data_IF_084858840637
#
_entry.id   IF_084858840637
#
_cell.length_a   1.000
_cell.length_b   1.000
_cell.length_c   1.000
_cell.angle_alpha   90.00
_cell.angle_beta   90.00
_cell.angle_gamma   90.00
#
_symmetry.space_group_name_H-M   'P 1'
#
loop_
_entity.id
_entity.type
_entity.pdbx_description
1 polymer ?
#
# COMPACT_ATOMS: atom_id res chain seq x y z
N UNK A 1 -1.24 11.28 -6.74
CA UNK A 1 -1.06 9.86 -8.05
C UNK A 1 0.01 10.07 -8.96
N UNK A 2 0.76 11.15 -8.85
CA UNK A 2 2.11 11.03 -9.69
C UNK A 2 3.05 10.21 -9.24
N UNK A 3 3.26 11.01 -7.85
CA UNK A 3 4.64 10.35 -7.07
C UNK A 3 4.61 8.51 -6.81
N UNK A 4 3.20 7.91 -7.17
CA UNK A 4 3.07 6.13 -6.91
C UNK A 4 3.75 5.48 -8.46
N UNK A 5 3.14 6.12 -9.74
CA UNK A 5 3.73 5.97 -10.69
C UNK A 5 5.05 6.17 -11.02
N UNK A 6 5.95 7.15 -10.43
CA UNK A 6 7.60 7.84 -10.51
C UNK A 6 8.11 7.14 -9.26
N UNK A 7 7.36 6.50 -8.54
CA UNK A 7 8.07 5.62 -7.37
C UNK A 7 7.53 4.89 -6.70
N UNK A 8 6.79 3.47 -7.01
CA UNK A 8 5.87 2.80 -6.68
C UNK A 8 6.71 1.76 -5.26
N UNK A 9 7.71 2.85 -5.16
CA UNK A 9 8.54 1.65 -3.77
C UNK A 9 8.16 3.10 -2.32
N UNK A 10 7.50 4.03 -2.66
CA UNK A 10 7.05 5.17 -1.39
C UNK A 10 6.15 4.97 -0.60
N UNK A 11 5.65 3.38 -0.56
CA UNK A 11 5.13 2.87 0.57
C UNK A 11 6.24 2.36 1.26
N UNK A 12 5.80 1.59 2.58
CA UNK A 12 6.43 1.17 3.84
C UNK A 12 6.41 -0.64 2.97
N UNK A 13 7.84 -1.38 2.34
CA UNK A 13 7.40 -2.22 1.49
C UNK A 13 7.33 -3.70 3.11
N UNK A 14 6.67 -4.28 2.85
CA UNK A 14 6.55 -5.52 4.27
C UNK A 14 7.23 -6.73 3.96
N UNK A 15 8.65 -6.75 3.83
CA UNK A 15 9.14 -7.19 3.59
C UNK A 15 9.08 -9.25 4.25
N UNK A 16 8.20 -10.13 4.27
CA UNK A 16 7.96 -10.96 5.13
C UNK A 16 7.41 -12.13 4.27
N UNK A 17 7.05 -12.84 4.05
CA UNK A 17 6.71 -14.06 3.13
C UNK A 17 5.48 -14.03 1.75
N UNK A 18 4.68 -12.83 2.21
CA UNK A 18 4.26 -11.72 1.30
C UNK A 18 4.70 -10.55 0.14
N UNK A 19 5.48 -11.41 -0.45
CA UNK A 19 6.07 -11.03 -1.44
C UNK A 19 5.65 -9.84 -2.03
N UNK A 20 5.74 -8.15 -2.34
CA UNK A 20 5.52 -7.56 -3.08
C UNK A 20 4.43 -6.25 -2.30
N UNK A 21 4.18 -6.60 -1.20
CA UNK A 21 3.45 -5.66 -0.30
C UNK A 21 3.64 -4.12 -0.04
N UNK A 22 3.00 -3.61 -0.55
CA UNK A 22 3.62 -1.99 -0.17
C UNK A 22 2.41 -1.29 0.85
N UNK A 23 2.76 -0.48 1.43
CA UNK A 23 1.39 0.20 2.66
C UNK A 23 1.95 1.57 2.19
N UNK A 24 1.13 2.48 1.97
CA UNK A 24 1.20 4.21 1.49
C UNK A 24 -0.53 4.66 2.41
N UNK A 25 0.62 5.35 3.33
CA UNK A 25 0.21 6.10 4.28
C UNK A 25 -0.16 7.82 3.64
N UNK A 26 -1.26 8.02 3.48
CA UNK A 26 -1.82 9.54 3.07
C UNK A 26 -2.68 10.10 4.41
N UNK A 27 -2.66 11.40 3.97
CA UNK A 27 -3.96 11.88 5.09
C UNK A 27 -4.74 12.61 3.69
N UNK A 28 -6.17 12.67 4.36
CA UNK A 28 -7.08 13.09 3.62
C UNK A 28 -7.79 13.73 4.31
N UNK A 29 -7.68 15.43 3.96
CA UNK A 29 -8.07 16.21 5.24
C UNK A 29 -7.82 16.26 6.43
N UNK A 30 -8.19 15.87 7.67
CA UNK A 30 -8.19 15.28 9.05
C UNK A 30 -7.67 13.94 9.45
N UNK A 31 -8.53 13.03 8.41
CA UNK A 31 -7.92 11.38 8.75
C UNK A 31 -7.16 10.68 7.94
N UNK A 32 -6.33 9.75 8.52
CA UNK A 32 -5.46 9.16 7.89
C UNK A 32 -5.79 7.95 7.39
N UNK A 33 -5.66 7.98 6.12
CA UNK A 33 -5.74 6.51 5.14
C UNK A 33 -4.53 5.66 4.35
N UNK A 34 -4.67 4.70 4.62
CA UNK A 34 -3.85 3.59 4.23
C UNK A 34 -3.98 2.91 3.00
N UNK A 35 -2.94 3.05 2.30
CA UNK A 35 -3.40 2.16 0.94
C UNK A 35 -2.50 0.91 0.43
N UNK A 36 -2.88 -0.43 1.09
CA UNK A 36 -2.46 -1.59 0.48
C UNK A 36 -2.45 -1.67 -0.64
N UNK A 37 -1.13 -1.70 -2.02
CA UNK A 37 -1.00 -2.31 -3.27
C UNK A 37 0.14 -3.02 -3.34
N UNK A 38 0.21 -4.08 -4.16
CA UNK A 38 1.13 -5.00 -4.51
C UNK A 38 1.87 -4.41 -5.67
N UNK A 39 3.49 -4.24 -5.67
CA UNK A 39 4.46 -3.50 -6.76
C UNK A 39 5.00 -4.78 -7.36
N UNK A 40 4.70 -5.05 -8.40
CA UNK A 40 4.92 -6.11 -9.34
C UNK A 40 6.47 -5.78 -10.16
N UNK A 41 7.63 -5.81 -9.97
CA UNK A 41 8.69 -5.07 -10.07
C UNK A 41 8.72 -5.64 -11.91
N UNK A 42 8.63 -7.17 -12.23
CA UNK A 42 8.88 -7.32 -13.34
C UNK A 42 7.58 -6.90 -14.30
N UNK A 43 6.60 -6.82 -13.65
CA UNK A 43 5.84 -6.19 -15.04
C UNK A 43 4.96 -4.82 -14.91
N UNK A 44 5.84 -4.40 -14.19
CA UNK A 44 5.86 -2.72 -13.76
C UNK A 44 4.23 -2.57 -13.51
N UNK A 45 3.06 -3.61 -12.87
CA UNK A 45 1.73 -3.22 -12.57
C UNK A 45 2.04 -2.73 -11.11
N UNK A 46 0.90 -2.18 -10.49
CA UNK A 46 0.81 -1.29 -9.68
C UNK A 46 -0.87 -2.08 -9.35
N UNK A 47 -0.98 -3.01 -8.40
CA UNK A 47 -2.70 -3.45 -8.45
C UNK A 47 -2.57 -3.13 -6.59
N UNK A 48 -3.95 -2.85 -6.53
CA UNK A 48 -4.61 -1.83 -5.12
C UNK A 48 -5.59 -3.30 -4.36
N UNK A 49 -4.90 -3.81 -3.73
CA UNK A 49 -5.56 -4.70 -2.51
C UNK A 49 -5.97 -4.40 -1.61
N UNK A 50 -6.19 -3.36 -0.70
CA UNK A 50 -6.88 -2.65 -0.16
C UNK A 50 -6.69 -1.40 0.42
N UNK A 51 -7.84 -0.73 0.47
CA UNK A 51 -7.96 0.80 0.89
C UNK A 51 -8.61 1.32 2.16
N UNK A 52 -8.03 1.76 3.12
CA UNK A 52 -8.73 2.00 4.45
C UNK A 52 -8.19 2.72 5.66
N UNK A 53 -9.16 2.94 6.55
CA UNK A 53 -8.51 4.09 7.53
C UNK A 53 -7.45 3.04 8.38
N UNK A 54 -6.68 3.24 9.16
CA UNK A 54 -5.35 2.69 9.99
C UNK A 54 -6.13 2.05 10.86
N UNK A 55 -7.43 1.65 11.43
CA UNK A 55 -7.71 0.56 12.63
C UNK A 55 -8.46 -0.32 11.59
N UNK A 56 -8.91 -0.13 10.15
CA UNK A 56 -9.00 -1.78 9.64
C UNK A 56 -8.03 -2.16 8.57
N UNK A 57 -7.57 -1.88 8.06
CA UNK A 57 -6.43 -2.57 7.47
C UNK A 57 -5.10 -3.19 7.77
N UNK A 58 -5.06 -2.98 8.95
CA UNK A 58 -4.30 -4.31 10.09
C UNK A 58 -5.11 -5.72 10.75
N UNK A 59 -6.46 -5.28 10.65
CA UNK A 59 -7.53 -6.05 11.10
C UNK A 59 -7.38 -7.63 10.28
N UNK A 60 -7.74 -6.68 8.58
CA UNK A 60 -8.03 -7.59 7.45
C UNK A 60 -6.65 -8.12 6.93
N UNK A 61 -5.38 -7.51 7.17
CA UNK A 61 -4.12 -8.04 6.84
C UNK A 61 -3.78 -9.28 7.81
N UNK A 62 -4.42 -9.21 8.79
CA UNK A 62 -3.81 -10.19 9.85
C UNK A 62 -5.15 -11.45 10.07
N UNK A 63 -5.34 -11.71 9.18
CA UNK A 63 -6.40 -12.83 9.57
C UNK A 63 -6.47 -13.77 8.23
#
# INVERSE_FOLDING_TARGET
MDQLLKKPTIGVEKHGDLSNLFVHKFKVGKEEWLLGYTFNTTKKIITWEAIGRHENFYRDIKK
#
